data_IF_676002898754
#
_entry.id   IF_676002898754
#
_cell.length_a   1.000
_cell.length_b   1.000
_cell.length_c   1.000
_cell.angle_alpha   90.00
_cell.angle_beta   90.00
_cell.angle_gamma   90.00
#
_symmetry.space_group_name_H-M   'P 1'
#
loop_
_entity.id
_entity.type
_entity.pdbx_description
1 polymer ?
#
# COMPACT_ATOMS: atom_id res chain seq x y z
N UNK A 1 3.23 51.78 4.60
CA UNK A 1 2.33 51.11 3.67
C UNK A 1 2.44 49.26 4.08
N UNK A 2 2.12 48.69 4.80
CA UNK A 2 2.04 47.58 5.18
C UNK A 2 1.56 46.47 4.39
N UNK A 3 1.81 45.74 3.77
CA UNK A 3 1.22 44.73 2.86
C UNK A 3 1.44 43.36 3.79
N UNK A 4 -0.16 43.32 4.14
CA UNK A 4 -0.40 42.35 4.51
C UNK A 4 -0.99 40.77 3.45
N UNK A 5 0.11 39.90 3.25
CA UNK A 5 -0.40 38.83 2.52
C UNK A 5 -1.30 37.80 3.13
N UNK A 6 -2.29 38.09 2.78
CA UNK A 6 -3.60 37.18 3.29
C UNK A 6 -3.13 35.80 2.23
N UNK A 7 -2.35 34.74 2.59
CA UNK A 7 -2.26 33.21 1.94
C UNK A 7 -3.39 32.88 2.45
N UNK A 8 -4.81 33.24 1.82
CA UNK A 8 -5.90 32.44 1.90
C UNK A 8 -5.88 30.95 1.57
N UNK A 9 -5.92 30.27 2.48
CA UNK A 9 -6.57 29.18 2.44
C UNK A 9 -8.05 28.80 2.04
N UNK A 10 -7.80 28.51 0.47
CA UNK A 10 -8.89 28.76 -0.35
C UNK A 10 -9.55 27.50 -0.38
N UNK A 11 -10.19 27.51 1.14
CA UNK A 11 -11.79 26.90 1.31
C UNK A 11 -12.98 27.85 0.44
N UNK A 12 -13.45 27.44 -0.82
CA UNK A 12 -14.48 27.83 -0.88
C UNK A 12 -15.37 27.88 0.56
N UNK A 13 -15.52 28.98 0.91
CA UNK A 13 -16.01 29.17 2.41
C UNK A 13 -17.65 29.03 2.07
N UNK A 14 -18.46 28.51 1.42
CA UNK A 14 -19.25 27.62 1.09
C UNK A 14 -19.66 26.49 1.73
N UNK A 15 -18.51 26.07 2.01
CA UNK A 15 -18.35 24.35 2.35
C UNK A 15 -18.47 24.26 4.41
N UNK A 16 -18.46 25.76 4.79
CA UNK A 16 -18.41 25.78 6.14
C UNK A 16 -19.72 26.05 6.86
N UNK A 17 -20.36 26.08 6.03
CA UNK A 17 -22.52 26.24 6.42
C UNK A 17 -22.16 25.08 7.15
N UNK A 18 -22.57 25.81 8.29
CA UNK A 18 -23.29 25.37 9.86
C UNK A 18 -24.28 24.33 8.58
N UNK A 19 -24.22 22.96 9.14
CA UNK A 19 -25.24 21.55 9.27
C UNK A 19 -24.88 21.34 7.60
N UNK A 20 -23.71 21.30 6.64
CA UNK A 20 -23.14 20.20 6.09
C UNK A 20 -22.80 19.67 6.48
N UNK A 21 -22.67 18.29 6.10
CA UNK A 21 -21.58 16.96 6.32
C UNK A 21 -20.44 17.23 5.94
N UNK A 22 -19.10 16.79 7.18
CA UNK A 22 -17.86 17.42 6.66
C UNK A 22 -17.38 16.38 5.49
N UNK A 23 -16.61 17.05 4.58
CA UNK A 23 -15.51 16.63 3.42
C UNK A 23 -15.16 15.05 3.62
N UNK A 24 -15.77 13.94 2.98
CA UNK A 24 -14.95 12.63 3.05
C UNK A 24 -14.11 12.71 2.14
N UNK A 25 -13.16 11.58 2.65
CA UNK A 25 -12.78 10.31 1.22
C UNK A 25 -13.51 9.03 1.62
N UNK A 26 -14.43 8.84 0.34
CA UNK A 26 -15.09 7.86 0.21
C UNK A 26 -14.60 6.56 -0.61
N UNK A 27 -13.49 6.76 -1.55
CA UNK A 27 -12.98 5.88 -2.27
C UNK A 27 -11.42 6.48 -2.71
N UNK A 28 -10.45 5.76 -2.52
CA UNK A 28 -9.29 5.52 -3.43
C UNK A 28 -9.12 4.48 -3.88
N UNK A 29 -8.16 4.43 -4.56
CA UNK A 29 -8.17 3.36 -5.74
C UNK A 29 -6.48 3.08 -5.58
N UNK A 30 -5.92 2.73 -5.01
CA UNK A 30 -4.66 2.21 -5.32
C UNK A 30 -4.24 0.80 -5.94
N UNK A 31 -3.26 1.30 -7.45
CA UNK A 31 -3.05 0.18 -8.03
C UNK A 31 -1.36 0.14 -7.89
N UNK A 32 -0.61 -1.03 -8.14
CA UNK A 32 0.34 -1.07 -8.07
C UNK A 32 1.24 -2.37 -8.95
N UNK A 33 1.92 -1.70 -9.47
CA UNK A 33 2.86 -2.73 -10.66
C UNK A 33 4.13 -3.14 -9.72
N UNK A 34 4.35 -4.80 -10.07
CA UNK A 34 5.63 -4.86 -9.30
C UNK A 34 6.56 -5.83 -10.55
N UNK A 35 8.01 -5.22 -10.60
CA UNK A 35 8.95 -6.03 -11.61
C UNK A 35 9.90 -6.71 -10.80
N UNK A 36 10.26 -7.73 -11.55
CA UNK A 36 11.19 -8.40 -10.67
C UNK A 36 12.47 -7.92 -11.81
N UNK A 37 13.69 -7.67 -10.83
CA UNK A 37 15.39 -7.15 -11.71
C UNK A 37 16.18 -8.48 -11.79
N UNK A 38 17.18 -8.22 -12.95
CA UNK A 38 18.19 -9.10 -13.38
C UNK A 38 19.03 -9.55 -12.23
N UNK A 39 19.11 -8.40 -10.87
CA UNK A 39 19.89 -8.78 -9.76
C UNK A 39 18.67 -9.87 -8.50
N UNK A 40 17.51 -9.86 -8.88
CA UNK A 40 16.95 -10.70 -7.98
C UNK A 40 15.85 -9.71 -6.90
N UNK A 41 16.00 -8.44 -7.24
CA UNK A 41 15.17 -7.38 -6.63
C UNK A 41 13.82 -7.36 -7.31
N UNK A 42 12.90 -6.83 -6.64
CA UNK A 42 11.63 -6.37 -6.90
C UNK A 42 11.46 -5.20 -6.78
N UNK A 43 10.78 -4.18 -7.39
CA UNK A 43 10.50 -3.25 -7.93
C UNK A 43 9.05 -2.79 -7.89
N UNK A 44 8.35 -2.33 -6.89
CA UNK A 44 6.62 -1.73 -6.76
C UNK A 44 6.86 -0.36 -7.46
N UNK A 45 5.86 -0.53 -8.24
CA UNK A 45 5.15 1.35 -8.15
C UNK A 45 4.27 1.36 -8.03
N UNK A 46 3.82 2.16 -7.31
CA UNK A 46 1.93 2.68 -6.89
C UNK A 46 1.67 3.66 -7.19
N UNK A 47 0.81 3.81 -8.28
CA UNK A 47 -0.54 4.66 -8.65
C UNK A 47 -2.20 4.75 -7.54
N UNK A 48 -2.05 6.07 -7.44
CA UNK A 48 -2.92 6.48 -6.57
C UNK A 48 -3.93 7.25 -7.27
N UNK A 49 -5.19 6.79 -7.08
CA UNK A 49 -6.24 7.77 -7.51
C UNK A 49 -7.40 8.23 -6.95
N UNK A 50 -7.60 9.01 -6.90
CA UNK A 50 -8.85 10.08 -5.85
C UNK A 50 -9.58 9.91 -6.74
N UNK A 51 -10.85 9.16 -6.22
CA UNK A 51 -12.23 9.13 -6.74
C UNK A 51 -12.92 10.62 -6.95
N UNK A 52 -13.45 11.10 -8.34
CA UNK A 52 -14.28 11.94 -8.67
C UNK A 52 -15.65 11.96 -7.33
N UNK A 53 -15.65 10.78 -6.81
CA UNK A 53 -17.12 11.11 -5.54
C UNK A 53 -16.43 11.41 -4.02
N UNK A 54 -14.97 11.76 -4.12
CA UNK A 54 -13.97 11.91 -2.58
C UNK A 54 -14.41 14.14 -2.54
N UNK A 55 -14.71 14.34 -1.51
CA UNK A 55 -14.42 15.87 -1.69
C UNK A 55 -13.36 16.54 -0.91
N UNK A 56 -12.28 15.37 -0.83
CA UNK A 56 -11.49 16.35 -0.72
C UNK A 56 -9.66 15.51 -1.45
N UNK A 57 -9.04 17.21 -1.51
CA UNK A 57 -7.48 16.38 -1.97
C UNK A 57 -7.02 15.25 -0.70
N UNK A 58 -5.64 14.55 -1.92
CA UNK A 58 -5.10 13.24 -0.82
C UNK A 58 -3.67 14.41 -0.62
N UNK A 59 -2.93 14.25 0.09
CA UNK A 59 -1.79 14.67 0.85
C UNK A 59 -1.10 13.12 1.17
N UNK A 60 -1.05 12.52 1.92
CA UNK A 60 -0.31 11.34 2.12
C UNK A 60 -0.54 10.21 1.39
N UNK A 61 0.21 9.36 1.36
CA UNK A 61 0.40 7.81 0.70
C UNK A 61 1.49 7.15 1.88
N UNK A 62 1.02 6.43 2.58
CA UNK A 62 1.91 5.39 3.24
C UNK A 62 1.70 3.92 3.10
N UNK A 63 2.05 3.16 3.06
CA UNK A 63 2.61 1.52 3.12
C UNK A 63 3.06 0.84 4.10
N UNK A 64 2.31 -0.20 4.73
CA UNK A 64 2.92 -0.89 5.60
C UNK A 64 4.35 -1.90 5.43
N UNK A 65 5.02 -1.28 6.19
CA UNK A 65 6.34 -2.77 5.80
C UNK A 65 6.95 -3.08 7.00
N UNK A 66 5.86 -3.56 8.03
CA UNK A 66 6.06 -4.64 9.33
C UNK A 66 6.70 -5.88 8.93
N UNK A 67 7.66 -6.51 9.59
CA UNK A 67 8.17 -7.53 9.32
C UNK A 67 6.60 -8.76 9.55
N UNK A 68 6.32 -8.49 10.97
CA UNK A 68 4.80 -9.18 11.37
C UNK A 68 3.92 -8.38 11.31
N UNK A 69 2.88 -8.26 10.51
CA UNK A 69 1.72 -7.27 10.83
C UNK A 69 0.46 -7.47 11.63
N UNK A 70 0.67 -9.09 11.92
CA UNK A 70 0.28 -9.61 12.91
C UNK A 70 0.24 -9.25 14.50
N UNK A 71 0.87 -9.21 15.30
CA UNK A 71 1.27 -9.52 16.12
C UNK A 71 1.01 -7.93 16.86
N UNK A 72 1.22 -6.87 16.11
CA UNK A 72 0.07 -5.43 16.42
C UNK A 72 -0.82 -5.26 16.03
N UNK A 73 -2.52 -5.53 16.32
CA UNK A 73 -3.35 -5.45 14.99
C UNK A 73 -3.28 -3.68 15.42
N UNK A 74 -3.53 -2.98 13.92
CA UNK A 74 -3.73 -1.55 13.67
C UNK A 74 -4.47 -1.08 15.27
N UNK A 75 -4.09 -0.34 16.36
CA UNK A 75 -4.09 0.81 17.26
C UNK A 75 -4.37 2.34 17.09
N UNK A 76 -5.10 2.97 17.29
CA UNK A 76 -5.09 4.47 17.14
C UNK A 76 -3.67 5.02 17.81
N UNK A 77 -3.62 4.33 18.76
CA UNK A 77 -2.22 4.58 19.75
C UNK A 77 -0.88 4.31 18.90
N UNK A 78 -1.32 3.81 18.03
CA UNK A 78 0.08 3.27 16.91
C UNK A 78 0.26 4.45 16.18
N UNK A 79 -0.90 5.02 15.98
CA UNK A 79 -0.92 6.48 15.21
C UNK A 79 -0.50 7.48 16.13
N UNK A 80 0.85 8.07 15.82
CA UNK A 80 1.26 9.53 16.50
C UNK A 80 0.78 10.37 15.88
N UNK A 81 -0.50 10.91 17.09
CA UNK A 81 -1.10 12.68 17.20
C UNK A 81 -0.21 12.82 17.52
N UNK A 82 0.85 13.55 16.87
CA UNK A 82 1.59 14.88 17.23
C UNK A 82 1.55 15.92 15.96
N UNK A 83 0.34 17.11 16.14
CA UNK A 83 0.76 18.58 15.73
C UNK A 83 2.41 18.54 15.61
N UNK A 84 3.29 18.71 14.74
CA UNK A 84 4.20 19.71 14.12
C UNK A 84 3.92 19.11 12.68
N UNK A 85 4.41 20.65 11.86
CA UNK A 85 5.22 20.51 10.60
C UNK A 85 6.51 20.92 10.44
N UNK A 86 7.08 20.12 11.58
CA UNK A 86 9.21 20.40 11.67
C UNK A 86 9.52 18.69 11.42
N UNK A 87 10.32 18.40 10.98
CA UNK A 87 10.80 17.41 9.95
C UNK A 87 11.10 16.69 11.66
N UNK A 88 10.40 15.45 11.78
CA UNK A 88 10.38 14.41 13.23
C UNK A 88 11.03 13.07 12.01
N UNK A 89 12.69 13.36 12.05
CA UNK A 89 12.99 11.91 12.22
C UNK A 89 13.04 11.35 13.79
N UNK A 90 11.88 10.65 13.57
CA UNK A 90 11.27 9.66 14.67
C UNK A 90 12.25 9.00 15.01
N UNK A 91 13.01 8.83 16.07
CA UNK A 91 14.46 8.28 16.99
C UNK A 91 14.08 6.55 16.59
N UNK A 92 15.19 6.13 16.29
CA UNK A 92 14.90 4.07 16.15
C UNK A 92 15.04 4.12 17.42
N UNK A 93 14.67 4.09 18.35
CA UNK A 93 14.71 3.32 19.98
C UNK A 93 13.60 1.90 19.71
N UNK A 94 14.60 0.81 19.75
CA UNK A 94 14.51 -0.35 19.37
C UNK A 94 13.65 -0.93 18.51
N UNK A 95 13.91 -1.91 17.60
CA UNK A 95 14.41 -3.14 17.86
C UNK A 95 14.30 -3.79 16.28
N UNK A 96 14.72 -5.05 15.89
CA UNK A 96 15.49 -5.44 14.42
C UNK A 96 13.95 -5.28 13.65
N UNK A 97 13.08 -4.91 13.47
CA UNK A 97 11.72 -4.64 12.67
C UNK A 97 11.18 -3.93 11.47
N UNK A 98 12.23 -3.18 11.26
CA UNK A 98 12.09 -3.12 9.92
C UNK A 98 13.35 -3.07 8.83
N UNK A 99 12.29 -3.37 7.62
CA UNK A 99 12.60 -3.82 6.09
C UNK A 99 13.60 -2.89 5.90
N UNK A 100 14.64 -3.49 5.17
CA UNK A 100 15.77 -2.61 4.71
C UNK A 100 15.15 -2.75 2.41
N UNK A 101 14.25 -1.51 2.62
CA UNK A 101 13.69 -0.89 1.23
C UNK A 101 14.33 0.48 0.72
N UNK A 102 15.04 0.15 -0.36
CA UNK A 102 15.13 1.91 -0.93
C UNK A 102 13.98 1.83 -1.86
N UNK A 103 13.57 3.99 -1.40
CA UNK A 103 12.45 4.13 -1.23
C UNK A 103 12.71 5.54 -2.71
N UNK A 104 11.75 5.49 -3.89
CA UNK A 104 11.98 6.47 -4.75
C UNK A 104 10.72 7.05 -5.19
N UNK A 105 10.34 8.45 -5.38
CA UNK A 105 9.48 9.24 -5.97
C UNK A 105 9.40 10.38 -7.19
N UNK A 106 8.91 10.15 -7.62
CA UNK A 106 8.85 11.19 -8.56
C UNK A 106 9.28 12.92 -7.78
N UNK A 107 9.45 13.93 -8.57
CA UNK A 107 9.29 15.24 -8.01
C UNK A 107 7.74 15.94 -7.54
N UNK A 108 7.12 15.39 -7.66
CA UNK A 108 5.32 15.51 -7.76
C UNK A 108 4.78 15.05 -6.54
N UNK A 109 6.15 14.10 -5.42
CA UNK A 109 5.99 13.67 -4.84
C UNK A 109 7.20 14.39 -3.55
N UNK A 110 6.69 14.65 -2.41
CA UNK A 110 7.55 15.40 -1.78
C UNK A 110 7.91 13.90 -0.72
N UNK A 111 9.18 14.14 -0.14
CA UNK A 111 9.62 13.10 0.84
C UNK A 111 9.00 13.51 2.46
N UNK A 112 8.26 12.89 2.58
CA UNK A 112 7.67 12.35 4.13
C UNK A 112 8.86 11.63 4.45
N UNK A 113 8.87 11.78 5.96
CA UNK A 113 9.74 10.90 6.73
C UNK A 113 9.84 8.81 6.60
N UNK A 114 9.99 8.41 7.29
CA UNK A 114 10.09 6.73 7.58
C UNK A 114 9.41 7.08 9.13
N UNK A 115 8.51 7.03 9.07
CA UNK A 115 7.64 6.72 10.46
C UNK A 115 8.24 4.98 10.98
N UNK A 116 8.42 4.67 11.87
CA UNK A 116 9.35 3.34 12.43
C UNK A 116 8.67 1.96 11.92
N UNK A 117 7.85 2.11 10.78
CA UNK A 117 7.16 0.61 10.54
C UNK A 117 6.83 1.31 8.68
N UNK A 118 6.20 2.40 8.91
CA UNK A 118 5.40 2.59 7.58
C UNK A 118 6.59 3.49 6.46
N UNK A 119 6.66 3.11 5.01
CA UNK A 119 6.69 4.07 3.95
C UNK A 119 5.67 5.14 3.86
N UNK A 120 5.76 6.66 4.29
CA UNK A 120 5.34 7.63 4.29
C UNK A 120 6.12 8.72 2.89
N UNK A 121 4.76 9.02 2.14
CA UNK A 121 5.30 10.15 1.36
C UNK A 121 3.89 11.37 0.96
N UNK A 122 4.50 12.43 0.97
CA UNK A 122 3.55 13.52 0.44
C UNK A 122 3.47 13.80 -0.48
N UNK A 123 2.19 14.40 -1.00
CA UNK A 123 2.00 14.82 -2.04
C UNK A 123 2.19 15.94 -2.61
N UNK A 124 3.13 16.90 -2.91
CA UNK A 124 3.61 17.87 -3.30
C UNK A 124 3.41 19.13 -2.70
N UNK A 125 3.72 20.13 -2.67
CA UNK A 125 2.94 21.36 -2.84
C UNK A 125 1.41 21.78 -2.29
N UNK A 126 1.28 22.33 -1.53
CA UNK A 126 -0.27 23.00 -2.16
C UNK A 126 -1.08 22.76 -3.36
N UNK A 127 -0.27 22.76 -4.36
CA UNK A 127 -0.37 23.38 -5.58
C UNK A 127 -0.82 22.42 -6.13
N UNK A 128 -0.17 20.79 -5.97
CA UNK A 128 -0.27 19.97 -6.01
C UNK A 128 -0.49 18.69 -5.23
N UNK A 129 -1.54 18.46 -4.46
CA UNK A 129 -1.96 17.70 -3.92
C UNK A 129 -3.51 17.18 -4.56
N UNK A 130 -2.97 15.75 -4.60
CA UNK A 130 -4.55 15.22 -5.61
C UNK A 130 -5.83 15.19 -5.16
N UNK A 131 -6.48 16.13 -6.86
CA UNK A 131 -7.47 17.00 -6.73
C UNK A 131 -8.39 15.41 -7.14
N UNK A 132 -9.33 15.57 -6.33
CA UNK A 132 -10.84 14.32 -6.58
C UNK A 132 -11.20 14.32 -8.43
N UNK A 133 -11.15 13.04 -8.75
CA UNK A 133 -10.77 12.74 -10.31
C UNK A 133 -9.21 12.33 -10.92
N UNK A 134 -8.38 13.27 -10.30
CA UNK A 134 -6.62 13.32 -10.57
C UNK A 134 -6.54 11.26 -10.63
N UNK A 135 -4.81 11.14 -10.59
CA UNK A 135 -4.22 10.32 -10.56
C UNK A 135 -2.94 10.62 -10.44
N UNK A 136 -1.99 10.36 -9.69
CA UNK A 136 -0.67 10.13 -9.55
C UNK A 136 0.05 8.95 -9.69
N UNK A 137 1.10 8.27 -10.22
CA UNK A 137 1.92 7.75 -10.29
C UNK A 137 3.46 7.90 -9.68
N UNK A 138 4.46 6.53 -9.59
CA UNK A 138 5.93 6.74 -9.63
C UNK A 138 6.32 6.48 -8.63
N UNK A 139 5.57 6.74 -7.03
CA UNK A 139 6.08 6.10 -6.04
C UNK A 139 6.43 4.85 -5.73
N UNK A 140 7.88 4.49 -5.48
CA UNK A 140 7.86 3.11 -5.82
C UNK A 140 8.98 2.99 -4.43
N UNK A 141 9.05 1.33 -4.49
CA UNK A 141 10.23 0.79 -3.38
C UNK A 141 10.78 -0.56 -4.21
N UNK A 142 11.81 -0.75 -3.75
CA UNK A 142 13.00 -1.41 -4.30
C UNK A 142 13.68 -2.29 -2.82
N UNK A 143 13.28 -3.58 -3.31
CA UNK A 143 13.54 -4.80 -1.97
C UNK A 143 13.84 -6.28 -2.96
N UNK A 144 14.44 -6.99 -2.29
CA UNK A 144 14.79 -8.34 -2.47
C UNK A 144 13.73 -9.18 -1.61
N UNK A 145 12.69 -8.66 -1.43
CA UNK A 145 11.30 -9.44 -0.28
C UNK A 145 10.29 -9.41 -2.29
N UNK A 146 9.90 -10.74 -1.82
CA UNK A 146 8.68 -10.76 -2.59
C UNK A 146 7.64 -9.80 -2.42
N UNK A 147 6.50 -10.29 -3.50
CA UNK A 147 5.03 -9.28 -3.16
C UNK A 147 4.35 -10.03 -2.27
N UNK A 148 3.37 -9.63 -1.25
CA UNK A 148 2.42 -9.94 -0.93
C UNK A 148 1.43 -8.95 -0.51
N UNK A 149 0.26 -9.20 -0.02
CA UNK A 149 -0.48 -7.87 0.32
C UNK A 149 0.03 -7.53 1.51
N UNK A 150 -0.45 -5.81 1.56
CA UNK A 150 0.04 -5.43 2.85
C UNK A 150 -1.49 -4.18 2.64
N UNK A 151 -1.02 -3.16 4.11
CA UNK A 151 -1.98 -2.14 4.19
C UNK A 151 -1.28 -0.93 4.04
N UNK A 152 -2.82 -0.49 3.26
CA UNK A 152 -1.88 1.29 2.94
C UNK A 152 -3.27 2.25 3.97
N UNK A 153 -2.88 3.20 4.01
CA UNK A 153 -3.51 4.47 4.31
C UNK A 153 -3.40 5.52 3.84
N UNK A 154 -3.97 6.98 3.14
CA UNK A 154 -3.78 7.98 2.87
C UNK A 154 -4.76 8.94 3.33
N UNK A 155 -4.71 10.20 3.93
CA UNK A 155 -4.90 11.30 4.36
C UNK A 155 -5.07 12.05 3.66
N UNK A 156 -6.08 12.51 3.64
CA UNK A 156 -6.75 14.35 2.98
C UNK A 156 -6.15 15.52 3.68
N UNK A 157 -6.37 16.18 2.96
CA UNK A 157 -5.83 17.94 3.34
C UNK A 157 -6.05 18.11 4.86
N UNK A 158 -5.27 17.71 5.79
CA UNK A 158 -5.01 18.01 7.21
C UNK A 158 -5.39 19.87 7.49
N UNK A 159 -6.82 19.37 8.29
CA UNK A 159 -7.59 20.79 8.38
C UNK A 159 -6.70 21.65 9.49
N UNK A 160 -6.23 23.22 9.06
CA UNK A 160 -6.34 23.50 10.27
C UNK A 160 -7.17 24.30 11.02
N UNK A 161 -7.67 23.39 12.43
CA UNK A 161 -8.45 23.55 12.89
C UNK A 161 -8.57 24.89 13.89
N UNK A 162 -7.28 25.29 14.08
CA UNK A 162 -7.05 26.14 14.90
C UNK A 162 -6.82 27.56 14.19
N UNK A 163 -6.80 27.28 12.90
CA UNK A 163 -7.09 28.53 11.98
C UNK A 163 -8.52 29.04 11.67
N UNK A 164 -9.59 28.01 11.64
CA UNK A 164 -11.48 28.10 12.01
C UNK A 164 -11.55 29.55 12.89
N UNK A 165 -12.20 30.57 11.98
CA UNK A 165 -12.75 31.98 12.66
C UNK A 165 -14.22 30.85 13.65
N UNK A 166 -14.28 31.57 15.11
CA UNK A 166 -14.91 31.35 16.62
C UNK A 166 -16.01 31.23 16.22
N UNK A 167 -16.65 31.62 14.96
CA UNK A 167 -18.12 31.70 14.86
C UNK A 167 -18.41 30.08 13.69
N UNK A 168 -17.64 29.00 13.73
CA UNK A 168 -18.23 27.93 12.88
C UNK A 168 -19.11 27.05 14.41
N UNK A 169 -19.86 27.13 14.83
CA UNK A 169 -20.73 26.18 15.56
C UNK A 169 -19.88 24.69 15.46
N UNK A 170 -19.29 24.26 15.80
CA UNK A 170 -18.30 22.49 15.60
C UNK A 170 -19.08 22.05 16.63
N UNK A 171 -19.98 20.81 16.22
CA UNK A 171 -20.65 19.71 16.82
C UNK A 171 -20.09 20.00 18.37
N UNK A 172 -21.18 19.85 19.31
CA UNK A 172 -20.98 20.02 20.43
C UNK A 172 -20.17 18.68 21.52
N UNK A 173 -18.91 18.99 21.39
CA UNK A 173 -18.13 17.80 22.26
C UNK A 173 -16.94 17.31 21.01
N UNK A 174 -15.43 18.15 21.80
CA UNK A 174 -14.58 18.42 21.00
C UNK A 174 -13.83 16.54 20.71
N UNK A 175 -14.62 15.68 21.54
CA UNK A 175 -14.35 13.91 21.01
C UNK A 175 -15.13 13.60 20.11
N UNK A 176 -16.15 13.72 19.97
CA UNK A 176 -17.34 13.54 18.95
C UNK A 176 -16.81 13.83 17.39
N UNK A 177 -16.53 15.30 17.64
CA UNK A 177 -15.97 16.40 16.70
C UNK A 177 -14.68 15.58 15.88
N UNK A 178 -13.52 15.45 16.96
CA UNK A 178 -12.19 14.94 16.50
C UNK A 178 -12.71 13.44 16.00
N UNK A 179 -13.85 12.54 16.01
CA UNK A 179 -13.78 11.34 16.11
C UNK A 179 -14.70 11.47 14.29
N UNK A 180 -15.35 12.15 13.94
CA UNK A 180 -16.07 12.44 13.19
C UNK A 180 -15.35 12.96 12.16
N UNK A 181 -14.23 14.11 12.19
CA UNK A 181 -13.33 14.29 11.31
C UNK A 181 -12.09 13.42 11.31
N UNK A 182 -11.73 12.54 12.05
CA UNK A 182 -10.64 11.29 11.77
C UNK A 182 -11.06 10.63 10.45
N UNK A 183 -12.18 10.25 11.15
CA UNK A 183 -13.03 8.95 9.98
C UNK A 183 -13.51 9.69 8.74
N UNK A 184 -13.64 11.30 8.56
CA UNK A 184 -13.51 11.59 7.01
C UNK A 184 -12.27 11.52 6.31
N UNK A 185 -10.96 12.19 6.81
CA UNK A 185 -10.29 12.48 6.52
C UNK A 185 -8.77 11.06 6.03
N UNK A 186 -9.53 10.48 6.69
CA UNK A 186 -8.34 9.04 6.28
C UNK A 186 -8.87 7.86 5.50
N UNK A 187 -8.48 7.57 4.54
CA UNK A 187 -8.92 5.81 4.07
C UNK A 187 -8.08 4.80 3.81
N UNK A 188 -8.19 3.92 4.05
CA UNK A 188 -7.67 2.58 4.52
C UNK A 188 -7.87 1.53 3.71
N UNK A 189 -7.15 1.05 2.94
CA UNK A 189 -6.75 0.17 2.00
C UNK A 189 -5.66 -1.12 1.91
N UNK A 190 -5.98 -2.02 1.16
CA UNK A 190 -4.83 -3.06 0.56
C UNK A 190 -4.00 -2.87 -0.89
N UNK A 191 -3.00 -2.96 -0.88
CA UNK A 191 -1.87 -2.58 -1.70
C UNK A 191 -1.07 -4.10 -1.81
N UNK A 192 -0.44 -4.19 -2.72
CA UNK A 192 0.72 -5.14 -2.87
C UNK A 192 2.46 -4.35 -2.32
N UNK A 193 3.04 -4.88 -1.42
CA UNK A 193 4.43 -4.43 -0.58
C UNK A 193 5.00 -5.31 -0.26
N UNK A 194 6.61 -5.16 -0.16
CA UNK A 194 7.24 -6.42 0.25
C UNK A 194 6.80 -7.08 1.44
N UNK A 195 6.83 -8.53 1.46
CA UNK A 195 6.64 -9.62 2.52
C UNK A 195 8.05 -10.85 3.03
N UNK A 196 8.31 -10.59 3.94
CA UNK A 196 9.17 -11.40 4.29
C UNK A 196 8.78 -13.19 4.33
N UNK A 197 9.65 -13.86 3.37
CA UNK A 197 9.31 -15.27 3.64
C UNK A 197 9.36 -15.94 5.10
N UNK A 198 8.13 -16.72 5.01
CA UNK A 198 8.29 -17.85 6.17
C UNK A 198 9.74 -18.14 6.79
N UNK A 199 9.17 -18.42 8.21
CA UNK A 199 10.87 -18.88 8.70
C UNK A 199 10.39 -19.74 9.59
N UNK A 200 10.60 -21.17 9.36
CA UNK A 200 11.71 -21.68 8.10
C UNK A 200 10.77 -21.71 6.53
N UNK A 201 11.64 -21.25 5.86
CA UNK A 201 11.37 -21.58 4.01
C UNK A 201 11.10 -22.64 4.09
N UNK A 202 9.76 -23.35 3.38
CA UNK A 202 9.57 -23.91 2.40
C UNK A 202 8.58 -24.80 1.89
N UNK A 203 8.62 -25.31 0.84
CA UNK A 203 7.62 -25.54 -0.45
C UNK A 203 6.21 -25.23 0.55
N UNK A 204 6.07 -26.24 1.15
CA UNK A 204 5.00 -26.44 1.95
C UNK A 204 3.90 -25.09 2.51
N UNK A 205 5.05 -24.27 3.42
CA UNK A 205 4.82 -22.80 4.14
C UNK A 205 4.63 -21.83 2.62
N UNK A 206 5.43 -21.77 1.76
CA UNK A 206 5.23 -20.95 0.75
C UNK A 206 3.85 -20.89 0.15
N UNK A 207 3.80 -22.26 -0.58
CA UNK A 207 2.39 -22.37 -1.38
C UNK A 207 1.27 -22.32 -0.35
N UNK A 208 1.22 -22.53 1.14
CA UNK A 208 0.05 -21.93 1.83
C UNK A 208 -0.26 -20.58 2.27
N UNK A 209 0.88 -19.90 2.19
CA UNK A 209 1.12 -18.63 1.82
C UNK A 209 -0.03 -17.90 0.74
N UNK A 210 0.75 -18.69 -0.06
CA UNK A 210 0.26 -18.46 -1.99
C UNK A 210 -1.24 -18.35 -2.15
N UNK A 211 -2.07 -19.81 -1.65
CA UNK A 211 -3.29 -19.45 -1.23
C UNK A 211 -4.03 -18.86 -0.64
N UNK A 212 -3.48 -18.28 0.42
CA UNK A 212 -3.87 -17.28 1.26
C UNK A 212 -4.26 -16.08 0.69
N UNK A 213 -3.29 -15.48 0.04
CA UNK A 213 -2.56 -14.79 -0.87
C UNK A 213 -3.70 -14.59 -2.05
N UNK A 214 -3.82 -15.53 -2.59
CA UNK A 214 -4.63 -15.83 -3.61
C UNK A 214 -6.13 -15.88 -3.54
N UNK A 215 -7.07 -15.95 -2.30
CA UNK A 215 -8.21 -16.17 -2.04
C UNK A 215 -8.64 -15.07 -1.21
N UNK A 216 -7.46 -13.85 -0.70
CA UNK A 216 -7.56 -12.53 -0.49
C UNK A 216 -7.36 -11.42 -2.08
N UNK A 217 -6.88 -11.90 -2.70
CA UNK A 217 -6.66 -11.56 -3.86
C UNK A 217 -8.03 -11.42 -5.13
N UNK A 218 -8.57 -12.40 -4.87
CA UNK A 218 -9.90 -12.44 -4.93
C UNK A 218 -10.94 -11.96 -4.44
N UNK A 219 -10.98 -11.28 -2.88
CA UNK A 219 -11.97 -10.46 -2.44
C UNK A 219 -11.62 -9.14 -2.68
N UNK A 220 -10.71 -8.89 -2.95
CA UNK A 220 -10.15 -7.31 -3.62
C UNK A 220 -10.00 -7.16 -5.25
N UNK A 221 -11.01 -7.94 -5.50
CA UNK A 221 -11.06 -7.72 -7.06
C UNK A 221 -9.99 -7.89 -8.00
N UNK A 222 -8.77 -8.57 -7.86
CA UNK A 222 -7.50 -8.64 -8.29
C UNK A 222 -7.87 -10.12 -9.40
N UNK A 223 -8.56 -10.86 -9.00
CA UNK A 223 -8.60 -12.11 -9.49
C UNK A 223 -10.08 -12.15 -9.83
N UNK A 224 -10.81 -11.76 -10.86
CA UNK A 224 -12.30 -11.64 -11.37
C UNK A 224 -12.88 -12.49 -11.13
N UNK A 225 -13.09 -13.84 -11.02
CA UNK A 225 -14.14 -15.03 -10.94
C UNK A 225 -13.44 -16.16 -10.13
N UNK A 226 -14.62 -16.95 -9.46
CA UNK A 226 -14.44 -18.35 -8.43
C UNK A 226 -13.50 -18.94 -9.61
N UNK A 227 -13.39 -18.98 -11.14
CA UNK A 227 -13.41 -20.36 -11.91
C UNK A 227 -12.14 -19.75 -11.73
N UNK A 228 -11.33 -18.53 -12.11
CA UNK A 228 -9.53 -18.19 -12.41
C UNK A 228 -9.17 -18.68 -11.13
N UNK A 229 -9.80 -18.48 -9.86
CA UNK A 229 -9.41 -18.43 -8.59
C UNK A 229 -8.94 -19.72 -8.10
N UNK A 230 -9.89 -20.85 -8.76
CA UNK A 230 -9.78 -22.39 -8.28
C UNK A 230 -8.97 -22.42 -9.38
N UNK A 231 -8.61 -22.45 -10.55
CA UNK A 231 -8.13 -22.75 -11.32
C UNK A 231 -6.30 -22.69 -11.04
N UNK A 232 -6.17 -21.24 -10.10
CA UNK A 232 -5.02 -20.91 -9.51
C UNK A 232 -4.69 -21.43 -8.79
N UNK A 233 -5.55 -21.49 -7.69
CA UNK A 233 -5.19 -22.30 -6.15
C UNK A 233 -4.77 -24.00 -7.08
N UNK A 234 -5.40 -24.94 -7.67
CA UNK A 234 -4.71 -25.98 -8.57
C UNK A 234 -3.58 -26.09 -8.50
N UNK A 235 -2.76 -25.00 -9.64
CA UNK A 235 -1.17 -24.40 -10.12
C UNK A 235 -0.25 -23.99 -9.02
N UNK A 236 -1.04 -23.28 -8.00
CA UNK A 236 -0.27 -23.16 -6.51
C UNK A 236 0.28 -24.62 -6.20
N UNK A 237 -1.19 -25.49 -6.09
CA UNK A 237 -0.99 -27.05 -4.95
C UNK A 237 -0.24 -27.77 -5.93
N UNK A 238 -0.35 -27.63 -6.97
CA UNK A 238 1.16 -28.55 -7.78
C UNK A 238 2.42 -27.81 -7.82
N UNK A 239 2.65 -26.62 -6.90
CA UNK A 239 3.81 -26.34 -6.76
C UNK A 239 4.72 -27.12 -5.32
N UNK A 240 3.85 -27.53 -4.54
CA UNK A 240 4.48 -28.41 -3.07
C UNK A 240 4.61 -29.66 -3.63
N UNK A 241 5.68 -29.61 -4.08
CA UNK A 241 7.02 -30.59 -4.76
C UNK A 241 8.26 -30.56 -4.35
N UNK A 242 8.93 -31.28 -3.82
CA UNK A 242 10.50 -31.56 -3.89
C UNK A 242 11.42 -32.04 -5.01
N UNK A 243 10.18 -32.54 -6.15
CA UNK A 243 11.42 -32.71 -7.31
C UNK A 243 11.22 -31.46 -8.44
N UNK A 244 12.57 -31.03 -8.38
CA UNK A 244 13.11 -30.04 -9.26
C UNK A 244 12.53 -30.24 -10.58
N UNK A 245 12.31 -31.09 -11.44
CA UNK A 245 11.96 -30.87 -12.93
C UNK A 245 10.45 -30.76 -12.74
N UNK A 246 9.76 -31.39 -11.90
CA UNK A 246 8.44 -30.83 -11.61
C UNK A 246 7.71 -29.63 -11.43
N UNK A 247 8.70 -29.32 -10.03
CA UNK A 247 8.87 -27.85 -9.58
C UNK A 247 8.58 -26.58 -11.07
N UNK A 248 9.75 -26.89 -11.45
CA UNK A 248 10.02 -25.95 -13.27
C UNK A 248 8.48 -26.16 -13.96
N UNK A 249 8.33 -27.26 -14.09
CA UNK A 249 7.09 -27.64 -15.22
C UNK A 249 5.85 -26.80 -14.52
N UNK A 250 5.45 -26.69 -13.06
CA UNK A 250 4.38 -26.63 -12.74
C UNK A 250 4.64 -24.85 -12.62
N UNK A 251 6.04 -24.05 -12.16
CA UNK A 251 5.85 -22.48 -12.36
C UNK A 251 5.91 -22.34 -13.96
N UNK A 252 6.28 -22.83 -14.84
CA UNK A 252 5.65 -22.50 -16.43
C UNK A 252 4.56 -23.01 -16.66
N UNK A 253 3.58 -23.42 -15.94
CA UNK A 253 2.59 -23.43 -15.88
C UNK A 253 1.56 -22.52 -15.31
N UNK A 254 2.08 -22.02 -14.45
CA UNK A 254 1.96 -20.80 -13.73
C UNK A 254 1.87 -19.26 -14.52
N UNK A 255 3.30 -19.40 -14.86
CA UNK A 255 3.59 -18.07 -16.01
C UNK A 255 2.55 -17.98 -17.17
N UNK A 256 2.70 -19.43 -18.33
CA UNK A 256 1.58 -19.72 -18.76
C UNK A 256 0.59 -19.00 -18.90
N UNK A 257 -0.63 -19.68 -17.60
CA UNK A 257 -1.85 -19.62 -17.53
C UNK A 257 -1.78 -17.72 -16.77
N UNK A 258 -0.97 -17.34 -15.94
CA UNK A 258 -1.47 -15.72 -15.56
C UNK A 258 -1.18 -14.88 -16.72
N UNK A 259 0.01 -14.67 -17.33
CA UNK A 259 0.15 -13.84 -19.10
C UNK A 259 -1.07 -14.41 -19.54
N UNK A 260 -1.56 -15.28 -19.92
CA UNK A 260 -2.70 -15.27 -20.58
C UNK A 260 -3.58 -14.86 -20.04
N UNK A 261 -4.39 -14.97 -18.82
CA UNK A 261 -5.76 -14.71 -18.19
C UNK A 261 -5.37 -12.99 -18.05
N UNK A 262 -4.30 -12.43 -17.46
CA UNK A 262 -3.81 -11.00 -17.48
C UNK A 262 -4.05 -10.48 -19.00
N UNK A 263 -3.95 -11.21 -19.84
CA UNK A 263 -3.97 -10.03 -21.29
C UNK A 263 -5.81 -10.77 -21.38
N UNK A 264 -6.58 -11.29 -21.12
CA UNK A 264 -7.41 -11.46 -21.14
C UNK A 264 -8.83 -9.95 -20.08
N UNK A 265 -7.74 -9.78 -19.55
CA UNK A 265 -8.60 -8.65 -18.69
C UNK A 265 -8.64 -9.32 -17.00
N UNK A 266 -8.85 -10.73 -17.24
CA UNK A 266 -9.19 -11.65 -15.64
C UNK A 266 -8.50 -11.72 -14.58
N UNK A 267 -7.09 -11.36 -14.59
CA UNK A 267 -6.12 -10.50 -13.87
C UNK A 267 -5.91 -9.41 -13.47
N UNK A 268 -5.37 -8.94 -12.61
CA UNK A 268 -4.73 -7.57 -12.59
C UNK A 268 -2.72 -7.75 -12.38
N UNK A 269 -2.41 -6.67 -12.02
CA UNK A 269 -1.03 -6.27 -12.17
C UNK A 269 -0.58 -6.92 -11.21
N UNK A 270 -1.77 -6.98 -10.24
CA UNK A 270 -1.93 -7.60 -8.83
C UNK A 270 -1.79 -9.25 -8.40
N UNK A 271 -2.89 -9.25 -9.42
CA UNK A 271 -2.74 -10.45 -9.66
C UNK A 271 -1.69 -11.42 -9.55
N UNK A 272 -1.38 -10.74 -11.15
CA UNK A 272 0.19 -11.06 -12.04
C UNK A 272 1.22 -11.25 -10.94
N UNK A 273 1.62 -10.24 -9.98
CA UNK A 273 2.62 -9.98 -9.14
C UNK A 273 2.57 -11.28 -8.00
N UNK A 274 1.81 -11.05 -7.25
CA UNK A 274 1.28 -11.48 -6.54
C UNK A 274 1.58 -13.97 -6.78
N UNK A 275 0.98 -13.83 -7.77
CA UNK A 275 0.58 -15.39 -7.97
C UNK A 275 2.18 -15.65 -8.87
N UNK A 276 2.44 -15.21 -9.79
CA UNK A 276 3.61 -15.51 -11.01
C UNK A 276 5.03 -15.29 -10.32
N UNK A 277 5.24 -14.18 -9.78
CA UNK A 277 6.48 -13.81 -9.34
C UNK A 277 6.48 -14.34 -7.63
N UNK A 278 5.86 -14.79 -6.89
CA UNK A 278 5.83 -15.77 -6.05
C UNK A 278 6.45 -17.43 -6.44
N UNK A 279 5.98 -17.67 -7.13
CA UNK A 279 6.05 -18.95 -7.90
C UNK A 279 7.67 -18.73 -8.29
N UNK A 280 8.17 -17.73 -9.08
CA UNK A 280 9.49 -17.86 -9.27
C UNK A 280 10.20 -17.74 -8.38
N UNK A 281 9.70 -17.24 -7.43
CA UNK A 281 10.60 -16.73 -6.25
C UNK A 281 10.99 -18.14 -5.60
N UNK A 282 9.95 -19.10 -5.11
CA UNK A 282 9.92 -20.12 -4.98
C UNK A 282 11.11 -21.33 -5.60
N UNK A 283 10.94 -21.32 -6.64
CA UNK A 283 12.02 -21.95 -7.68
C UNK A 283 13.51 -21.58 -7.44
N UNK A 284 13.64 -20.04 -7.39
CA UNK A 284 14.93 -19.64 -7.34
C UNK A 284 15.58 -19.85 -5.92
N UNK A 285 15.00 -20.20 -4.74
CA UNK A 285 14.78 -19.78 -3.28
C UNK A 285 16.00 -21.76 -2.79
N UNK A 286 14.50 -22.65 -3.99
CA UNK A 286 14.62 -23.95 -3.76
C UNK A 286 16.25 -24.18 -4.79
N UNK A 287 16.67 -23.73 -5.73
CA UNK A 287 18.08 -23.64 -6.26
C UNK A 287 18.97 -23.44 -5.32
N UNK A 288 18.69 -21.93 -4.92
CA UNK A 288 19.85 -21.71 -3.89
C UNK A 288 20.35 -22.61 -2.63
N UNK A 289 19.12 -23.00 -2.36
CA UNK A 289 19.50 -24.02 -1.29
C UNK A 289 20.32 -25.57 -1.60
N UNK A 290 20.07 -26.10 -2.79
CA UNK A 290 20.70 -27.17 -3.62
C UNK A 290 22.29 -27.07 -3.74
N UNK A 291 21.98 -26.12 -3.91
CA UNK A 291 23.75 -25.30 -4.33
C UNK A 291 25.04 -25.16 -2.72
N UNK A 292 23.93 -24.98 -1.90
CA UNK A 292 24.86 -24.51 -0.49
C UNK A 292 25.12 -26.11 0.29
N UNK A 293 24.31 -27.00 -0.14
CA UNK A 293 24.78 -28.48 0.27
C UNK A 293 25.45 -28.89 -0.37
N UNK A 294 25.92 -29.07 -1.50
CA UNK A 294 26.82 -29.67 -2.62
C UNK A 294 28.32 -28.96 -2.02
N UNK A 295 28.24 -27.81 -1.70
CA UNK A 295 29.66 -27.24 -1.42
C UNK A 295 30.12 -27.36 0.56
#
# INVERSE_FOLDING_TARGET
>A
MKMVFLLGSIMPFSLAQAGKPWPRLVDVVVRSSVTATVAGEYVYIYTLNNSPKNEMFLYTFEVDLRKNPQSHPLSREDVGIEHDIQAHSLAITGSDQIRSVQIFSPLAWQSGGQYAAWSSRHIGERANWLQPGDNISGFGLRTKEPPGIRRFRTGGMNWDFYSLPEQFDLPKGKKDFDLEVDRGIEFLGQTLAPVSPPDPFTSSTWTARMLSDATEAHKLGWIKSDQQLEKIKKLISDLNTQDKKKLKKSVEGIEKYVLKEKKKGNLTDEADALVRLNALYLLDRLEEKNKKEKK
#
